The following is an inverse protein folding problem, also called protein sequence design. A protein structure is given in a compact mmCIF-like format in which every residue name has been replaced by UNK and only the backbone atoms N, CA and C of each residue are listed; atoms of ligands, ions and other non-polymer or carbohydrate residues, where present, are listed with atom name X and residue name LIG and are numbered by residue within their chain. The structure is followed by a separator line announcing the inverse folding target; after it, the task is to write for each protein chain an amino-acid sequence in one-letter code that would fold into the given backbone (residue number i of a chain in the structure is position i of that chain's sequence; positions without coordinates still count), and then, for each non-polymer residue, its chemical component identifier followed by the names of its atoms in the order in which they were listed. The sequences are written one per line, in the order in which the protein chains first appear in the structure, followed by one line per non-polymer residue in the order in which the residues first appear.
data_IF_785367947300
#
_entry.id   IF_785367947300
#
_cell.length_a   1.000
_cell.length_b   1.000
_cell.length_c   1.000
_cell.angle_alpha   90.00
_cell.angle_beta   90.00
_cell.angle_gamma   90.00
#
_symmetry.space_group_name_H-M   'P 1'
#
loop_
_entity.id
_entity.type
_entity.pdbx_description
1 polymer ?
#
# COMPACT_ATOMS: atom_id res chain seq x y z
N UNK A 1 15.28 12.21 3.04
CA UNK A 1 14.04 12.53 4.10
C UNK A 1 13.54 13.49 4.71
N UNK A 2 12.75 13.51 5.33
CA UNK A 2 12.04 15.06 5.88
C UNK A 2 12.50 15.12 7.76
N UNK A 3 12.58 16.37 7.89
CA UNK A 3 13.04 16.50 9.22
C UNK A 3 11.88 16.65 10.19
N UNK A 4 12.31 16.49 10.77
CA UNK A 4 10.76 16.12 12.53
C UNK A 4 10.62 17.13 12.14
N UNK A 5 11.07 18.55 12.67
CA UNK A 5 10.10 19.79 12.88
C UNK A 5 9.19 20.16 11.81
N UNK A 6 10.04 19.81 10.30
CA UNK A 6 8.91 20.00 9.30
C UNK A 6 7.44 19.41 9.01
N UNK A 7 7.57 17.77 10.11
CA UNK A 7 6.62 16.94 10.05
C UNK A 7 5.56 17.55 10.74
N UNK A 8 5.94 17.89 11.98
CA UNK A 8 5.05 18.66 13.18
C UNK A 8 4.60 19.63 12.41
N UNK A 9 4.94 20.86 11.79
CA UNK A 9 5.05 22.24 11.29
C UNK A 9 3.69 21.70 10.84
N UNK A 10 4.44 20.71 9.58
CA UNK A 10 3.28 20.53 8.27
C UNK A 10 1.73 20.19 9.00
N UNK A 11 2.20 19.04 9.74
CA UNK A 11 0.96 17.88 10.33
C UNK A 11 -0.44 19.29 11.24
N UNK A 12 0.09 20.05 12.19
CA UNK A 12 -0.05 21.56 12.63
C UNK A 12 -0.93 21.97 11.68
N UNK A 13 -0.06 23.00 10.55
CA UNK A 13 -1.01 23.64 9.80
C UNK A 13 -1.95 22.78 8.73
N UNK A 14 -1.89 21.30 8.57
CA UNK A 14 -3.30 20.32 7.65
C UNK A 14 -4.31 19.81 8.76
N UNK A 15 -4.19 19.97 9.87
CA UNK A 15 -4.98 19.41 10.72
C UNK A 15 -5.95 20.68 11.29
N UNK A 16 -5.01 21.66 11.87
CA UNK A 16 -5.50 22.88 12.63
C UNK A 16 -6.02 23.94 12.09
N UNK A 17 -5.35 24.03 10.79
CA UNK A 17 -5.57 25.24 10.27
C UNK A 17 -6.18 25.03 8.99
N UNK A 18 -6.44 23.93 8.33
CA UNK A 18 -7.19 23.14 7.59
C UNK A 18 -6.63 23.11 6.03
N UNK A 19 -5.32 23.96 6.26
CA UNK A 19 -4.24 24.16 4.85
C UNK A 19 -3.99 23.13 4.00
N UNK A 20 -4.22 22.51 2.61
CA UNK A 20 -4.25 21.98 1.55
C UNK A 20 -2.65 21.27 1.72
N UNK A 21 -2.28 20.62 1.91
CA UNK A 21 -0.98 20.21 1.84
C UNK A 21 0.28 19.83 0.45
N UNK A 22 -0.48 20.37 -0.79
CA UNK A 22 -0.28 20.99 -1.84
C UNK A 22 0.13 21.73 -1.68
N UNK A 23 -0.53 23.12 -1.04
CA UNK A 23 0.37 24.29 -0.49
C UNK A 23 0.97 24.49 0.40
N UNK A 24 1.07 23.73 1.45
CA UNK A 24 2.31 23.18 2.52
C UNK A 24 3.07 23.36 1.63
N UNK A 25 3.55 22.20 1.05
CA UNK A 25 4.70 21.46 0.33
C UNK A 25 5.19 22.41 -0.56
N UNK A 26 4.37 23.35 -1.15
CA UNK A 26 4.65 24.72 -2.11
C UNK A 26 5.54 26.07 -1.32
N UNK A 27 5.08 26.09 -0.17
CA UNK A 27 5.20 27.14 0.58
C UNK A 27 6.50 26.83 1.68
N UNK A 28 6.67 25.46 1.30
CA UNK A 28 8.52 24.95 2.11
C UNK A 28 9.29 24.91 1.24
N UNK A 29 9.08 25.11 0.12
CA UNK A 29 10.22 25.16 -0.87
C UNK A 29 10.19 23.87 -2.20
N UNK A 30 8.88 23.16 -1.82
CA UNK A 30 9.27 21.69 -2.87
C UNK A 30 8.61 21.92 -3.93
N UNK A 31 9.33 21.48 -4.77
CA UNK A 31 8.90 21.18 -6.03
C UNK A 31 7.93 20.04 -6.68
N UNK A 32 6.56 20.37 -6.87
CA UNK A 32 5.35 19.90 -7.06
C UNK A 32 5.55 19.00 -8.31
N UNK A 33 6.55 19.22 -9.20
CA UNK A 33 6.40 19.03 -10.84
C UNK A 33 7.35 17.84 -10.36
N UNK A 34 8.51 17.38 -10.00
CA UNK A 34 9.12 16.56 -9.65
C UNK A 34 8.54 15.66 -8.36
N UNK A 35 7.99 16.30 -7.52
CA UNK A 35 7.46 15.41 -6.57
C UNK A 35 5.99 14.34 -7.06
N UNK A 36 5.40 15.71 -7.64
CA UNK A 36 4.10 14.85 -8.43
C UNK A 36 3.14 15.45 -7.53
N UNK A 37 1.94 15.69 -7.72
CA UNK A 37 0.60 16.87 -6.97
C UNK A 37 -0.11 15.66 -6.62
N UNK A 38 0.00 14.11 -5.90
CA UNK A 38 -0.50 12.78 -5.20
C UNK A 38 0.29 13.38 -4.22
N UNK A 39 1.41 13.02 -4.37
CA UNK A 39 2.39 12.93 -3.36
C UNK A 39 2.17 13.76 -2.08
N UNK A 40 2.04 15.17 -1.82
CA UNK A 40 1.54 15.74 -0.69
C UNK A 40 0.73 14.94 -0.02
N UNK A 41 -0.47 14.91 -0.56
CA UNK A 41 -2.04 14.49 0.16
C UNK A 41 -1.63 12.97 0.49
N UNK A 42 -0.51 12.36 -0.20
CA UNK A 42 -0.62 10.65 0.25
C UNK A 42 0.60 10.54 1.64
N UNK A 43 1.90 11.62 1.43
CA UNK A 43 2.67 12.01 2.42
C UNK A 43 1.50 12.07 4.11
N UNK A 44 1.04 13.31 3.72
CA UNK A 44 0.05 13.64 4.81
C UNK A 44 -0.78 12.51 5.33
N UNK A 45 -1.18 11.54 4.80
CA UNK A 45 -2.13 10.96 5.25
C UNK A 45 -1.41 10.17 5.63
N UNK A 46 -0.03 9.77 5.09
CA UNK A 46 0.74 8.33 5.80
C UNK A 46 1.43 9.50 7.22
N UNK A 47 1.19 10.45 7.54
CA UNK A 47 1.63 10.52 9.09
C UNK A 47 0.23 11.13 9.60
N UNK A 48 -0.53 11.74 9.43
CA UNK A 48 -1.61 11.28 10.13
C UNK A 48 -2.27 9.57 10.71
N UNK A 49 -2.20 8.49 9.81
CA UNK A 49 -2.82 7.85 9.98
C UNK A 49 -1.57 7.01 11.10
N UNK A 50 -0.24 7.23 11.31
CA UNK A 50 1.18 7.15 12.10
C UNK A 50 0.89 7.45 13.58
N UNK A 51 -0.20 8.63 13.38
CA UNK A 51 0.09 9.45 14.68
C UNK A 51 -1.45 8.84 15.27
N UNK A 52 -2.44 8.55 14.45
CA UNK A 52 -3.37 8.13 15.12
C UNK A 52 -3.36 6.41 15.77
N UNK A 53 -3.98 6.44 16.72
CA UNK A 53 -3.05 5.02 17.86
C UNK A 53 -3.71 4.06 17.38
N UNK A 54 -2.58 2.93 17.31
CA UNK A 54 -2.74 1.69 16.69
C UNK A 54 -4.15 1.14 16.76
N UNK A 55 -4.94 1.65 15.87
CA UNK A 55 -5.98 0.39 16.14
C UNK A 55 -5.60 -0.91 17.16
N UNK A 56 -6.59 -0.77 17.91
CA UNK A 56 -6.34 -2.22 18.34
C UNK A 56 -6.23 -3.15 17.90
N UNK A 57 -5.55 -4.23 17.74
CA UNK A 57 -5.10 -5.21 16.96
C UNK A 57 -6.71 -6.23 16.85
N UNK A 58 -6.94 -5.82 15.56
CA UNK A 58 -8.51 -6.15 14.83
C UNK A 58 -8.90 -7.82 15.77
N UNK A 59 -10.18 -7.26 16.57
CA UNK A 59 -10.27 -8.44 17.31
C UNK A 59 -10.63 -9.89 16.73
N UNK A 60 -10.92 -11.08 17.07
CA UNK A 60 -10.92 -12.38 16.34
C UNK A 60 -12.16 -12.22 15.14
N UNK A 61 -13.22 -11.36 15.99
CA UNK A 61 -14.68 -11.23 15.04
C UNK A 61 -13.93 -9.78 13.78
N UNK A 62 -13.43 -9.20 13.85
CA UNK A 62 -13.55 -8.30 13.09
C UNK A 62 -12.20 -8.81 11.80
N UNK A 63 -11.18 -9.84 12.16
CA UNK A 63 -10.77 -10.67 11.60
C UNK A 63 -11.29 -11.36 10.40
N UNK A 64 -12.36 -12.18 11.03
CA UNK A 64 -13.31 -13.04 10.52
C UNK A 64 -14.11 -12.35 9.72
N UNK A 65 -14.81 -11.20 10.19
CA UNK A 65 -15.36 -10.03 9.19
C UNK A 65 -14.88 -10.09 7.75
N UNK A 66 -13.05 -9.33 8.07
CA UNK A 66 -12.46 -9.08 7.00
C UNK A 66 -12.17 -10.46 5.93
N UNK A 67 -12.22 -11.52 6.85
CA UNK A 67 -11.61 -12.74 5.73
C UNK A 67 -12.83 -12.64 4.94
N UNK A 68 -14.31 -13.31 5.04
CA UNK A 68 -15.62 -12.79 5.01
C UNK A 68 -15.69 -12.15 3.54
N UNK A 69 -15.26 -10.39 3.62
CA UNK A 69 -15.25 -10.05 2.92
C UNK A 69 -14.23 -10.08 1.56
N UNK A 70 -13.29 -10.82 2.52
CA UNK A 70 -12.12 -10.81 1.12
C UNK A 70 -12.63 -12.56 0.10
N UNK A 71 -13.14 -13.46 0.80
CA UNK A 71 -13.91 -14.39 -0.07
C UNK A 71 -15.00 -14.06 -0.84
N UNK A 72 -15.83 -12.87 -0.24
CA UNK A 72 -16.70 -12.82 -0.73
C UNK A 72 -16.62 -11.92 -2.69
N UNK A 73 -15.05 -11.15 -2.65
CA UNK A 73 -14.41 -10.06 -3.13
C UNK A 73 -14.36 -11.14 -4.55
N UNK A 74 -13.84 -12.57 -4.47
CA UNK A 74 -13.16 -13.86 -5.47
C UNK A 74 -11.89 -13.24 -5.56
N UNK A 75 -11.36 -12.35 -4.65
CA UNK A 75 -9.78 -11.93 -5.43
C UNK A 75 -8.85 -13.42 -5.23
N UNK A 76 -9.53 -13.97 -3.66
CA UNK A 76 -8.69 -14.96 -3.25
C UNK A 76 -8.86 -16.19 -4.40
N UNK A 77 -10.00 -16.38 -4.64
CA UNK A 77 -9.62 -17.62 -5.52
C UNK A 77 -8.94 -16.98 -7.26
N UNK A 78 -9.41 -15.87 -7.24
CA UNK A 78 -8.26 -15.13 -8.54
C UNK A 78 -7.02 -15.17 -8.50
N UNK A 79 -6.44 -15.28 -7.51
CA UNK A 79 -5.11 -15.34 -6.91
C UNK A 79 -5.05 -16.82 -7.12
N UNK A 80 -5.58 -17.62 -6.27
CA UNK A 80 -5.35 -19.10 -6.17
C UNK A 80 -5.49 -19.85 -7.72
N UNK A 81 -6.37 -19.32 -8.68
CA UNK A 81 -6.35 -19.85 -9.89
C UNK A 81 -4.68 -19.02 -10.45
N UNK A 82 -4.27 -17.86 -10.54
CA UNK A 82 -3.50 -17.74 -11.28
C UNK A 82 -2.39 -18.05 -10.63
N UNK A 83 -2.16 -18.75 -9.33
CA UNK A 83 -0.94 -19.51 -8.96
C UNK A 83 -0.70 -20.52 -9.26
N UNK A 84 -1.93 -21.51 -9.31
CA UNK A 84 -2.13 -22.96 -9.87
C UNK A 84 -1.87 -22.96 -11.49
N UNK A 85 -2.11 -21.81 -12.36
CA UNK A 85 -2.05 -21.81 -13.45
C UNK A 85 -0.31 -21.89 -13.66
N UNK A 86 0.77 -20.83 -12.72
CA UNK A 86 1.55 -20.73 -12.46
C UNK A 86 2.68 -21.84 -12.39
N UNK A 87 2.04 -22.75 -11.46
CA UNK A 87 3.16 -24.10 -11.12
C UNK A 87 2.68 -24.68 -12.19
N UNK A 88 1.47 -24.76 -12.83
CA UNK A 88 0.99 -26.04 -14.01
C UNK A 88 1.89 -25.29 -15.04
N UNK A 89 2.49 -24.36 -15.44
CA UNK A 89 3.25 -23.89 -16.56
C UNK A 89 4.61 -24.22 -15.96
N UNK A 90 4.89 -23.87 -14.83
CA UNK A 90 6.57 -24.21 -14.28
C UNK A 90 6.57 -25.81 -13.80
N UNK A 91 5.75 -26.60 -13.82
CA UNK A 91 5.89 -28.19 -14.25
C UNK A 91 6.28 -29.01 -15.51
N UNK A 92 5.49 -27.82 -15.94
CA UNK A 92 5.21 -28.75 -17.42
C UNK A 92 6.59 -28.05 -18.37
N UNK A 93 7.25 -27.09 -18.16
CA UNK A 93 8.59 -26.51 -18.63
C UNK A 93 9.59 -27.72 -18.26
N UNK A 94 9.62 -27.89 -16.73
CA UNK A 94 10.56 -28.72 -15.72
C UNK A 94 10.60 -30.07 -17.14
N UNK A 95 9.33 -30.88 -17.15
CA UNK A 95 8.56 -31.84 -17.98
C UNK A 95 9.43 -31.94 -19.14
N UNK A 96 9.50 -30.90 -19.89
CA UNK A 96 9.91 -30.65 -21.28
C UNK A 96 11.49 -30.62 -20.97
N UNK A 97 12.30 -30.19 -20.32
CA UNK A 97 13.81 -30.28 -19.50
C UNK A 97 13.80 -31.50 -19.24
N UNK A 98 13.36 -32.36 -19.02
CA UNK A 98 13.69 -33.88 -18.38
C UNK A 98 13.56 -34.57 -19.31
N UNK A 99 12.71 -34.61 -20.54
CA UNK A 99 12.44 -35.02 -21.46
C UNK A 99 13.74 -34.71 -22.75
N UNK A 100 14.46 -33.58 -22.44
CA UNK A 100 15.18 -33.58 -23.29
C UNK A 100 16.87 -34.02 -23.01
N UNK A 101 17.15 -34.26 -21.56
CA UNK A 101 17.80 -34.74 -20.87
C UNK A 101 17.90 -36.15 -20.85
N UNK A 102 16.84 -36.57 -21.19
CA UNK A 102 16.94 -38.31 -21.25
C UNK A 102 17.32 -38.62 -23.14
N UNK A 103 17.98 -37.95 -23.80
CA UNK A 103 18.14 -38.23 -25.18
C UNK A 103 19.35 -37.74 -24.96
#
# INVERSE_FOLDING_TARGET
MYTKDFKLKALRQYNQEGQGAVQIFKQAGFNLNILGIRTPNRIMNQWNNALLPKQKPATPLHKAKLKAKRMASGREIKHLKAKVAYLEAENDFLAQLRAQKRK
#
